data_IF_050364790702
#
_entry.id   IF_050364790702
#
_cell.length_a   1.000
_cell.length_b   1.000
_cell.length_c   1.000
_cell.angle_alpha   90.00
_cell.angle_beta   90.00
_cell.angle_gamma   90.00
#
_symmetry.space_group_name_H-M   'P 1'
#
loop_
_entity.id
_entity.type
_entity.pdbx_description
1 polymer ?
#
# COMPACT_ATOMS: atom_id res chain seq x y z
N UNK A 1 -5.72 2.49 22.22
CA UNK A 1 -3.88 3.32 21.88
C UNK A 1 -4.61 4.72 22.06
N UNK A 2 -4.53 5.39 23.35
CA UNK A 2 -4.42 6.42 23.19
C UNK A 2 -3.81 7.22 22.62
N UNK A 3 -3.88 7.97 21.63
CA UNK A 3 -3.06 8.66 20.86
C UNK A 3 -3.40 10.13 21.14
N UNK A 4 -1.91 11.13 21.19
CA UNK A 4 -1.96 12.17 21.80
C UNK A 4 -2.33 12.97 20.54
N UNK A 5 -3.91 13.62 20.38
CA UNK A 5 -3.93 14.28 19.14
C UNK A 5 -3.85 15.98 19.62
N UNK A 6 -3.51 16.48 18.68
CA UNK A 6 -4.21 18.34 18.65
C UNK A 6 -5.36 18.62 18.68
N UNK A 7 -6.04 19.15 19.27
CA UNK A 7 -7.20 19.75 19.38
C UNK A 7 -7.79 20.17 18.02
N UNK A 8 -6.87 20.55 17.22
CA UNK A 8 -7.34 20.58 15.60
C UNK A 8 -7.98 19.61 15.04
N UNK A 9 -6.84 18.67 14.87
CA UNK A 9 -7.51 17.42 14.66
C UNK A 9 -9.23 17.02 14.81
N UNK A 10 -9.63 17.51 15.95
CA UNK A 10 -11.04 17.45 16.23
C UNK A 10 -11.80 17.65 15.26
N UNK A 11 -10.96 19.55 14.89
CA UNK A 11 -12.42 19.89 14.06
C UNK A 11 -12.27 18.94 12.37
N UNK A 12 -11.29 18.51 11.99
CA UNK A 12 -11.11 17.77 10.86
C UNK A 12 -12.82 16.63 10.60
N UNK A 13 -12.88 16.22 12.35
CA UNK A 13 -14.13 15.24 12.30
C UNK A 13 -14.95 15.62 11.72
N UNK A 14 -15.58 16.81 12.20
CA UNK A 14 -16.97 17.11 12.20
C UNK A 14 -17.09 17.82 10.30
N UNK A 15 -15.81 18.13 9.78
CA UNK A 15 -15.35 18.43 8.01
C UNK A 15 -15.74 17.07 7.60
N UNK A 16 -15.23 15.98 7.99
CA UNK A 16 -15.21 14.76 7.37
C UNK A 16 -16.60 14.25 7.37
N UNK A 17 -17.06 14.22 8.55
CA UNK A 17 -18.49 14.16 8.87
C UNK A 17 -19.68 14.46 7.91
N UNK A 18 -19.53 15.79 7.65
CA UNK A 18 -20.18 17.08 6.72
C UNK A 18 -20.47 16.69 5.01
N UNK A 19 -18.78 16.70 4.33
CA UNK A 19 -18.56 16.78 3.78
C UNK A 19 -18.58 15.17 3.17
N UNK A 20 -18.23 14.24 3.47
CA UNK A 20 -17.72 12.70 3.35
C UNK A 20 -16.68 12.55 2.11
N UNK A 21 -16.87 11.34 1.27
CA UNK A 21 -16.17 11.38 0.35
C UNK A 21 -14.42 11.19 0.73
N UNK A 22 -13.33 11.13 -0.49
CA UNK A 22 -12.33 11.04 -0.03
C UNK A 22 -11.39 12.07 0.44
N UNK A 23 -10.56 11.63 1.05
CA UNK A 23 -9.72 12.86 2.33
C UNK A 23 -8.10 12.07 1.82
N UNK A 24 -7.20 13.09 1.10
CA UNK A 24 -5.38 12.38 1.03
C UNK A 24 -5.04 12.74 2.45
N UNK A 25 -4.15 12.25 2.57
CA UNK A 25 -2.84 12.50 4.02
C UNK A 25 -1.77 12.93 3.16
N UNK A 26 -0.74 14.00 3.10
CA UNK A 26 -0.07 14.31 2.09
C UNK A 26 0.80 15.00 3.31
N UNK A 27 1.95 14.67 3.26
CA UNK A 27 3.43 14.95 3.80
C UNK A 27 4.74 14.45 4.01
N UNK A 28 5.65 14.91 4.72
CA UNK A 28 6.91 13.85 4.16
C UNK A 28 6.83 13.31 5.52
N UNK A 29 8.17 11.96 4.87
CA UNK A 29 8.55 10.89 5.94
C UNK A 29 8.27 11.53 7.18
N UNK A 30 7.56 10.76 8.44
CA UNK A 30 7.72 11.39 10.15
C UNK A 30 6.79 12.42 10.12
N UNK A 31 6.36 12.61 9.88
CA UNK A 31 4.77 14.05 9.96
C UNK A 31 3.74 13.29 10.46
N UNK A 32 3.49 12.22 10.83
CA UNK A 32 2.38 11.66 11.60
C UNK A 32 1.35 11.04 10.62
N UNK A 33 1.35 11.26 9.51
CA UNK A 33 0.14 10.82 8.73
C UNK A 33 -0.58 9.32 8.56
N UNK A 34 0.40 8.34 9.05
CA UNK A 34 -0.16 6.85 9.51
C UNK A 34 -1.38 7.12 10.94
N UNK A 35 -0.68 8.09 12.08
CA UNK A 35 -0.93 8.13 13.60
C UNK A 35 -2.39 9.25 13.38
N UNK A 36 -2.74 10.14 12.22
CA UNK A 36 -3.87 10.78 12.13
C UNK A 36 -4.66 9.95 11.03
N UNK A 37 -4.34 9.24 10.11
CA UNK A 37 -5.33 7.97 9.95
C UNK A 37 -5.64 6.95 10.48
N UNK A 38 -5.17 6.64 11.80
CA UNK A 38 -5.54 5.63 12.91
C UNK A 38 -6.87 6.93 13.91
N UNK A 39 -6.18 7.90 14.16
CA UNK A 39 -6.94 8.91 14.76
C UNK A 39 -8.73 9.31 14.46
N UNK A 40 -8.39 9.39 12.87
CA UNK A 40 -9.55 9.36 11.65
C UNK A 40 -10.62 8.34 11.65
N UNK A 41 -9.83 7.37 11.21
CA UNK A 41 -10.42 6.30 11.43
C UNK A 41 -11.38 5.77 13.15
N UNK A 42 -10.55 5.88 14.22
CA UNK A 42 -10.99 5.73 15.22
C UNK A 42 -12.33 6.26 15.51
N UNK A 43 -12.42 8.16 15.44
CA UNK A 43 -13.21 8.73 15.91
C UNK A 43 -14.27 8.49 14.90
N UNK A 44 -14.14 8.41 13.75
CA UNK A 44 -15.53 8.68 12.59
C UNK A 44 -16.31 7.15 12.45
N UNK A 45 -15.75 6.30 12.78
CA UNK A 45 -16.30 5.11 13.14
C UNK A 45 -17.24 4.71 14.47
N UNK A 46 -17.00 5.47 15.34
CA UNK A 46 -17.29 6.10 16.55
C UNK A 46 -18.80 6.38 16.06
N UNK A 47 -18.73 7.44 15.65
CA UNK A 47 -19.42 8.53 15.07
C UNK A 47 -21.08 7.89 14.07
N UNK A 48 -20.40 6.31 14.13
CA UNK A 48 -21.52 5.48 12.81
C UNK A 48 -20.94 5.68 11.53
N UNK A 49 -20.15 6.27 10.88
CA UNK A 49 -19.80 6.44 9.90
C UNK A 49 -19.01 5.21 8.93
N UNK A 50 -19.13 4.54 7.79
CA UNK A 50 -18.62 3.86 7.17
C UNK A 50 -17.21 4.42 6.44
N UNK A 51 -15.94 3.95 7.47
CA UNK A 51 -14.76 4.20 6.86
C UNK A 51 -13.86 3.61 6.18
N UNK A 52 -13.13 3.96 5.03
CA UNK A 52 -12.26 3.39 4.50
C UNK A 52 -10.72 3.45 4.67
N UNK A 53 -9.89 2.73 4.66
CA UNK A 53 -8.59 3.33 4.61
C UNK A 53 -7.84 2.79 3.37
N UNK A 54 -7.26 3.38 2.55
CA UNK A 54 -6.57 2.90 1.59
C UNK A 54 -5.26 3.23 2.17
N UNK A 55 -4.24 2.62 2.04
CA UNK A 55 -2.50 2.22 2.70
C UNK A 55 -1.91 2.68 1.36
N UNK A 56 -1.51 3.71 0.77
CA UNK A 56 -0.51 3.54 -0.05
C UNK A 56 0.76 3.92 -0.25
N UNK A 57 1.35 3.50 1.07
CA UNK A 57 2.87 3.68 1.57
C UNK A 57 3.33 2.03 1.46
N UNK A 58 3.54 1.67 0.34
CA UNK A 58 4.51 0.77 -0.14
C UNK A 58 5.34 0.52 0.23
N UNK A 59 5.80 1.16 1.45
CA UNK A 59 7.62 1.44 1.86
C UNK A 59 7.45 0.66 3.39
N UNK A 60 6.13 1.14 3.99
CA UNK A 60 5.67 1.06 5.60
C UNK A 60 4.46 0.96 5.84
N UNK A 61 3.71 0.13 4.79
CA UNK A 61 2.69 -0.20 5.14
C UNK A 61 1.92 -0.99 6.55
N UNK A 62 1.06 -0.21 6.92
CA UNK A 62 0.49 -0.76 8.35
C UNK A 62 -0.58 -2.29 7.48
N UNK A 63 -1.34 -1.60 6.70
CA UNK A 63 -2.33 -2.81 6.48
C UNK A 63 -1.60 -4.29 5.67
N UNK A 64 -0.90 -3.72 4.49
CA UNK A 64 -0.66 -4.97 4.07
C UNK A 64 0.86 -5.17 3.90
N UNK A 65 1.68 -6.54 3.79
CA UNK A 65 2.87 -6.91 3.49
C UNK A 65 3.50 -5.71 2.84
N UNK A 66 4.27 -5.31 3.19
CA UNK A 66 5.25 -4.45 1.89
C UNK A 66 5.23 -4.39 0.61
N UNK A 67 5.74 -3.53 -0.19
CA UNK A 67 5.21 -3.60 -1.81
C UNK A 67 3.85 -3.64 -1.98
N UNK A 68 2.88 -3.16 -1.44
CA UNK A 68 1.53 -3.37 -1.94
C UNK A 68 0.33 -2.22 -1.17
N UNK A 69 -0.44 -1.80 -1.89
CA UNK A 69 -1.92 -0.48 -1.13
C UNK A 69 -2.62 -1.54 -0.66
N UNK A 70 -2.94 -1.26 0.13
CA UNK A 70 -3.93 -2.33 1.40
C UNK A 70 -5.44 -1.35 1.39
N UNK A 71 -6.37 -1.40 0.85
CA UNK A 71 -7.45 -0.99 1.70
C UNK A 71 -8.07 -2.19 2.56
N UNK A 72 -8.76 -1.59 3.56
CA UNK A 72 -9.62 -1.82 4.41
C UNK A 72 -10.68 -1.19 5.15
N UNK A 73 -11.84 -1.70 5.34
CA UNK A 73 -13.36 -1.10 6.09
C UNK A 73 -13.47 -1.14 7.08
N UNK A 74 -14.11 -0.06 7.87
CA UNK A 74 -14.13 0.02 9.12
C UNK A 74 -15.83 0.21 9.78
N UNK A 75 -16.34 -0.70 10.07
CA UNK A 75 -17.92 -0.65 10.88
C UNK A 75 -17.68 -0.22 12.39
N UNK A 76 -18.63 0.47 13.07
CA UNK A 76 -18.46 1.10 14.58
C UNK A 76 -17.94 0.08 15.35
N UNK A 77 -16.50 0.90 16.26
CA UNK A 77 -16.13 0.23 17.39
C UNK A 77 -14.64 -0.19 16.53
N UNK A 78 -13.56 0.42 15.92
CA UNK A 78 -12.68 0.18 15.01
C UNK A 78 -11.78 -1.15 16.34
N UNK A 79 -12.19 -2.34 16.37
CA UNK A 79 -11.09 -3.18 17.57
C UNK A 79 -9.99 -3.39 15.86
N UNK A 80 -8.63 -3.10 16.46
CA UNK A 80 -7.49 -3.18 15.53
C UNK A 80 -7.20 -4.17 15.56
N UNK A 81 -7.53 -5.24 16.37
CA UNK A 81 -7.47 -6.75 16.42
C UNK A 81 -8.15 -7.69 15.84
N UNK A 82 -9.66 -6.94 15.30
CA UNK A 82 -10.50 -6.86 14.08
C UNK A 82 -10.60 -6.43 13.46
N UNK A 83 -9.28 -6.61 12.32
CA UNK A 83 -8.93 -6.53 10.63
C UNK A 83 -9.81 -7.78 10.24
N UNK A 84 -11.10 -7.36 10.22
CA UNK A 84 -12.79 -8.78 10.39
C UNK A 84 -12.20 -9.45 8.85
N UNK A 85 -11.03 -9.20 8.15
CA UNK A 85 -10.82 -10.27 7.30
C UNK A 85 -9.03 -9.41 6.63
N UNK A 86 -8.42 -10.39 6.05
CA UNK A 86 -7.32 -10.09 5.46
C UNK A 86 -7.51 -8.72 4.67
N UNK A 87 -6.80 -7.65 4.51
CA UNK A 87 -6.92 -6.88 3.79
C UNK A 87 -6.89 -7.04 2.57
N UNK A 88 -7.63 -6.58 1.97
CA UNK A 88 -7.26 -6.48 0.04
C UNK A 88 -6.21 -5.79 -0.09
N UNK A 89 -5.17 -6.55 -1.13
CA UNK A 89 -4.38 -5.64 -1.38
C UNK A 89 -4.20 -5.92 -3.13
N UNK A 90 -3.09 -4.68 -3.50
CA UNK A 90 -2.90 -4.40 -4.89
C UNK A 90 -1.36 -4.35 -4.79
N UNK A 91 -0.87 -5.51 -5.42
CA UNK A 91 0.63 -5.72 -5.58
C UNK A 91 1.47 -4.75 -6.37
N UNK A 92 1.79 -3.76 -6.23
CA UNK A 92 3.01 -2.70 -6.82
C UNK A 92 4.30 -3.40 -6.77
N UNK A 93 4.80 -4.36 -6.17
CA UNK A 93 6.06 -4.73 -6.69
C UNK A 93 7.78 -3.83 -6.42
N UNK A 94 7.10 -2.83 -5.20
CA UNK A 94 7.90 -1.82 -4.95
C UNK A 94 8.04 -1.30 -3.84
N UNK A 95 9.26 -1.44 -2.61
CA UNK A 95 9.16 -0.35 -1.92
C UNK A 95 9.17 1.06 -2.07
N UNK A 96 9.18 1.91 -2.91
CA UNK A 96 9.58 3.15 -3.37
C UNK A 96 8.78 3.11 -4.96
N UNK A 97 7.89 4.24 -4.80
CA UNK A 97 7.11 4.67 -6.11
C UNK A 97 7.52 4.85 -7.30
N UNK A 98 8.78 5.76 -7.22
CA UNK A 98 10.02 6.01 -8.23
C UNK A 98 10.17 4.67 -9.33
N UNK A 99 10.15 4.82 -10.48
CA UNK A 99 9.62 3.92 -11.23
C UNK A 99 8.72 3.10 -11.40
N UNK A 100 7.91 3.34 -10.49
CA UNK A 100 6.56 2.22 -10.53
C UNK A 100 5.26 3.14 -10.26
N UNK A 101 5.33 4.63 -10.55
CA UNK A 101 3.92 5.55 -10.97
C UNK A 101 2.91 5.01 -11.48
N UNK A 102 2.80 4.78 -12.60
CA UNK A 102 1.15 4.30 -13.81
C UNK A 102 0.82 2.99 -12.52
N UNK A 103 1.63 2.21 -12.05
CA UNK A 103 1.21 0.50 -11.37
C UNK A 103 0.75 1.31 -9.93
N UNK A 104 1.47 2.13 -9.60
CA UNK A 104 0.98 2.65 -8.05
C UNK A 104 -0.46 3.72 -8.21
N UNK A 105 0.24 4.37 -9.31
CA UNK A 105 -1.77 5.24 -9.53
C UNK A 105 -2.48 3.96 -9.33
N UNK A 106 -2.87 3.58 -10.26
CA UNK A 106 -3.59 2.12 -10.89
C UNK A 106 -4.31 1.27 -9.71
N UNK A 107 -3.35 1.38 -9.03
CA UNK A 107 -3.45 0.44 -7.94
C UNK A 107 -4.34 1.42 -6.49
N UNK A 108 -4.03 2.45 -6.40
CA UNK A 108 -4.50 4.07 -5.19
C UNK A 108 -5.86 3.77 -6.41
N UNK A 109 -5.96 4.02 -7.25
CA UNK A 109 -7.90 4.53 -7.66
C UNK A 109 -8.25 3.23 -8.05
N UNK A 110 -7.60 2.17 -7.75
CA UNK A 110 -8.38 0.55 -8.01
C UNK A 110 -9.34 0.79 -6.56
N UNK A 111 -8.32 0.58 -5.64
CA UNK A 111 -8.95 0.80 -4.33
C UNK A 111 -9.86 1.78 -3.60
N UNK A 112 -9.66 2.94 -4.06
CA UNK A 112 -11.05 3.73 -3.74
C UNK A 112 -12.24 3.66 -4.23
N UNK A 113 -11.54 3.03 -5.52
CA UNK A 113 -13.35 2.69 -6.25
C UNK A 113 -13.75 1.15 -5.58
N UNK A 114 -13.13 0.92 -5.39
CA UNK A 114 -13.43 -0.57 -4.42
C UNK A 114 -14.44 0.09 -3.58
N UNK A 115 -13.93 0.80 -2.58
CA UNK A 115 -14.02 1.09 -1.04
C UNK A 115 -15.29 2.02 -1.14
N UNK A 116 -15.26 2.90 -2.59
CA UNK A 116 -16.46 3.82 -2.85
C UNK A 116 -17.85 2.64 -3.09
N UNK A 117 -17.53 1.85 -3.98
CA UNK A 117 -18.61 0.59 -4.66
C UNK A 117 -18.96 -0.49 -2.80
N UNK A 118 -18.02 -0.27 -2.11
CA UNK A 118 -18.55 -1.02 -0.70
C UNK A 118 -19.07 -0.15 0.34
N UNK A 119 -19.63 1.29 -0.12
CA UNK A 119 -20.43 2.23 0.37
C UNK A 119 -19.79 2.51 1.00
N UNK A 120 -18.11 2.82 1.39
CA UNK A 120 -17.66 4.01 2.16
C UNK A 120 -18.59 5.69 2.23
N UNK A 121 -18.48 6.00 3.02
CA UNK A 121 -18.69 7.42 3.44
C UNK A 121 -17.56 8.27 3.69
N UNK A 122 -16.84 7.66 3.95
CA UNK A 122 -15.58 8.59 4.23
C UNK A 122 -14.37 7.67 3.61
N UNK A 123 -13.37 8.03 2.51
CA UNK A 123 -12.14 7.16 2.85
C UNK A 123 -10.66 7.99 2.58
N UNK A 124 -9.97 7.85 3.76
CA UNK A 124 -9.09 7.96 4.31
C UNK A 124 -7.64 7.56 3.12
N UNK A 125 -7.25 8.24 2.52
CA UNK A 125 -5.72 7.78 2.03
C UNK A 125 -4.09 8.23 2.31
N UNK A 126 -3.70 6.92 3.13
CA UNK A 126 -2.83 7.32 3.54
C UNK A 126 -1.87 7.38 2.78
N UNK A 127 -0.32 8.34 2.41
CA UNK A 127 0.25 7.98 1.38
C UNK A 127 1.53 8.05 1.58
N UNK A 128 2.95 7.90 0.81
CA UNK A 128 4.37 7.52 1.08
C UNK A 128 4.29 8.66 1.43
N UNK A 129 5.88 9.01 2.03
CA UNK A 129 6.65 10.24 2.86
C UNK A 129 7.46 10.54 1.28
N UNK A 130 7.12 10.60 0.28
CA UNK A 130 7.98 10.65 -1.28
C UNK A 130 7.08 11.97 -1.57
N UNK A 131 7.68 13.25 -1.10
CA UNK A 131 7.38 14.55 -1.62
C UNK A 131 8.39 15.33 -2.13
N UNK A 132 9.52 15.03 -1.95
CA UNK A 132 10.47 15.87 -2.29
C UNK A 132 11.06 15.71 -3.50
N UNK A 133 11.85 16.67 -4.69
CA UNK A 133 11.84 16.67 -6.03
C UNK A 133 10.02 16.81 -6.94
N UNK A 134 10.58 17.36 -7.83
CA UNK A 134 9.63 16.69 -9.20
C UNK A 134 9.17 15.63 -9.37
N UNK A 135 9.76 14.55 -8.96
CA UNK A 135 8.89 12.99 -9.08
C UNK A 135 7.86 12.88 -7.95
N UNK A 136 8.26 13.71 -6.44
CA UNK A 136 7.52 13.41 -5.65
C UNK A 136 6.51 14.08 -6.22
N UNK A 137 6.15 15.54 -6.03
CA UNK A 137 5.44 16.10 -6.60
C UNK A 137 4.74 16.10 -7.56
N UNK A 138 5.16 15.46 -8.70
CA UNK A 138 4.23 15.06 -9.74
C UNK A 138 3.76 13.76 -9.41
N UNK A 139 3.74 13.15 -8.56
CA UNK A 139 3.35 12.01 -8.22
C UNK A 139 2.47 12.08 -7.60
N UNK A 140 2.32 13.26 -6.22
CA UNK A 140 1.07 13.82 -5.56
C UNK A 140 0.13 14.63 -6.56
N UNK A 141 0.62 14.99 -7.45
CA UNK A 141 -0.34 16.07 -8.21
C UNK A 141 -1.17 14.91 -9.03
N UNK A 142 -0.81 14.15 -9.85
CA UNK A 142 -1.44 13.07 -10.34
C UNK A 142 -2.10 11.80 -9.35
N UNK A 143 -2.09 11.79 -8.24
CA UNK A 143 -2.88 11.51 -7.00
C UNK A 143 -3.81 12.28 -6.63
N UNK A 144 -4.00 13.50 -6.50
CA UNK A 144 -4.83 14.23 -6.36
C UNK A 144 -5.89 14.55 -7.70
N UNK A 145 -5.20 14.59 -8.44
CA UNK A 145 -6.24 14.50 -10.15
C UNK A 145 -7.24 13.86 -10.30
N UNK A 146 -6.51 12.15 -9.95
CA UNK A 146 -7.12 11.21 -10.22
C UNK A 146 -7.98 10.58 -9.35
N UNK A 147 -8.00 11.39 -8.24
CA UNK A 147 -8.96 11.17 -6.88
C UNK A 147 -9.96 12.15 -6.49
N UNK A 148 -9.49 13.17 -7.40
CA UNK A 148 -10.89 14.44 -7.31
C UNK A 148 -11.24 14.23 -5.76
N UNK A 149 -10.02 14.52 -4.78
CA UNK A 149 -10.48 14.45 -3.32
C UNK A 149 -11.21 15.31 -2.63
N UNK A 150 -12.16 15.64 -1.42
CA UNK A 150 -13.27 16.19 -1.08
C UNK A 150 -11.84 17.27 0.01
N UNK A 151 -10.90 16.65 0.67
CA UNK A 151 -10.13 17.16 1.53
C UNK A 151 -8.74 16.73 1.26
N UNK A 152 -7.59 17.55 1.58
CA UNK A 152 -6.13 17.34 1.62
C UNK A 152 -6.29 17.76 3.02
N UNK A 153 -5.56 16.67 4.06
CA UNK A 153 -4.99 17.01 4.99
C UNK A 153 -3.58 16.98 5.15
N UNK A 154 -3.02 18.13 5.17
CA UNK A 154 -1.25 18.36 5.24
C UNK A 154 -0.64 18.57 6.12
N UNK A 155 0.06 17.96 6.60
CA UNK A 155 0.86 17.32 7.50
C UNK A 155 2.87 18.18 7.15
N UNK A 156 3.28 19.24 7.55
CA UNK A 156 4.48 19.60 7.34
C UNK A 156 5.07 20.09 8.38
N UNK A 157 6.70 20.00 8.63
CA UNK A 157 7.47 20.53 9.20
C UNK A 157 7.43 22.11 8.57
N UNK A 158 7.76 22.50 7.70
CA UNK A 158 8.34 23.66 6.82
C UNK A 158 7.56 23.56 5.91
N UNK A 159 7.98 23.77 4.70
CA UNK A 159 7.16 23.99 3.53
C UNK A 159 7.23 23.10 1.90
N UNK A 160 7.86 21.61 2.92
CA UNK A 160 8.19 20.59 1.77
C UNK A 160 6.90 19.96 1.37
N UNK A 161 5.56 20.66 1.20
CA UNK A 161 4.40 20.14 0.35
C UNK A 161 3.97 21.64 -0.18
N UNK A 162 4.23 22.80 -0.16
CA UNK A 162 3.71 23.76 -0.42
C UNK A 162 3.15 23.76 -2.26
N UNK A 163 4.73 23.03 -2.72
CA UNK A 163 5.04 23.57 -4.31
C UNK A 163 3.69 21.94 -4.86
N UNK A 164 3.15 21.69 -4.33
CA UNK A 164 2.34 20.18 -4.03
C UNK A 164 0.80 20.84 -3.79
N UNK A 165 0.46 21.71 -3.61
CA UNK A 165 -0.92 22.27 -2.70
C UNK A 165 -1.21 23.75 -3.22
N UNK A 166 -0.09 24.08 -3.98
CA UNK A 166 -0.58 25.38 -4.34
C UNK A 166 -1.00 26.28 -5.99
N UNK A 167 -0.70 24.54 -6.45
CA UNK A 167 -2.40 24.45 -7.62
C UNK A 167 -4.10 24.49 -7.34
N UNK A 168 -3.77 24.19 -5.90
CA UNK A 168 -5.22 23.43 -5.77
C UNK A 168 -5.43 24.84 -4.52
N UNK A 169 -4.87 25.61 -4.08
CA UNK A 169 -5.41 26.69 -3.27
C UNK A 169 -6.69 27.21 -3.49
N UNK A 170 -6.94 27.42 -4.49
CA UNK A 170 -7.80 28.76 -5.50
C UNK A 170 -9.26 27.98 -5.55
N UNK A 171 -8.85 26.58 -5.88
CA UNK A 171 -9.92 25.63 -6.12
C UNK A 171 -11.00 25.60 -5.11
N UNK A 172 -12.46 25.30 -5.58
CA UNK A 172 -13.59 25.01 -4.47
C UNK A 172 -13.44 23.61 -3.76
N UNK A 173 -12.70 22.44 -4.79
CA UNK A 173 -12.01 21.49 -4.02
C UNK A 173 -10.79 21.32 -4.97
N UNK A 174 -9.94 20.29 -4.24
CA UNK A 174 -10.05 19.86 -2.52
C UNK A 174 -10.30 21.03 -1.54
N UNK A 175 -10.51 21.13 -0.39
CA UNK A 175 -10.18 22.08 0.75
C UNK A 175 -9.33 21.42 1.53
N UNK A 176 -8.27 22.45 1.37
CA UNK A 176 -6.70 22.07 2.17
C UNK A 176 -6.87 22.69 3.57
N UNK A 177 -6.43 21.58 4.27
CA UNK A 177 -6.83 21.91 5.42
C UNK A 177 -5.25 21.52 6.50
N UNK A 178 -4.51 22.42 6.92
CA UNK A 178 -3.00 22.30 7.52
C UNK A 178 -3.16 21.84 8.63
N UNK A 179 -2.40 21.00 9.11
CA UNK A 179 -2.55 20.65 10.32
C UNK A 179 -1.16 20.30 11.62
N UNK A 180 -1.46 20.90 12.80
CA UNK A 180 0.17 20.28 13.38
C UNK A 180 0.28 19.36 13.47
N UNK A 181 1.24 19.03 13.41
CA UNK A 181 2.03 17.56 14.36
C UNK A 181 1.45 17.21 15.31
N UNK A 182 1.67 15.79 15.52
CA UNK A 182 1.13 15.42 16.83
C UNK A 182 3.06 15.09 17.74
N UNK A 183 3.25 15.74 18.56
CA UNK A 183 4.52 15.47 19.67
C UNK A 183 4.83 14.24 19.90
N UNK A 184 3.49 12.84 19.46
CA UNK A 184 4.35 11.59 19.96
C UNK A 184 4.48 10.74 18.61
N UNK A 185 5.18 11.32 18.16
CA UNK A 185 5.56 10.99 16.08
C UNK A 185 7.43 11.21 16.62
N UNK A 186 7.75 9.89 16.59
CA UNK A 186 9.31 9.74 16.95
C UNK A 186 9.65 9.28 15.49
N UNK A 187 10.53 10.41 14.84
CA UNK A 187 10.89 9.76 13.62
C UNK A 187 11.60 8.56 14.04
N UNK A 188 11.62 7.36 12.46
CA UNK A 188 12.34 6.13 12.14
C UNK A 188 13.50 6.16 11.90
N UNK A 189 14.70 5.71 11.92
CA UNK A 189 15.64 5.18 11.32
C UNK A 189 15.48 4.39 10.63
N UNK A 190 16.37 4.97 8.95
CA UNK A 190 17.05 3.57 8.02
C UNK A 190 16.70 2.39 8.61
N UNK A 191 17.41 1.99 9.53
CA UNK A 191 17.29 0.37 10.09
C UNK A 191 16.44 -0.14 10.67
N UNK A 192 15.35 0.78 11.14
CA UNK A 192 13.99 0.81 12.15
C UNK A 192 13.03 0.91 11.10
N UNK A 193 13.46 0.80 9.75
CA UNK A 193 12.05 1.06 8.44
C UNK A 193 12.39 -0.35 7.79
N UNK A 194 13.94 -0.33 8.15
CA UNK A 194 13.75 -1.82 7.29
C UNK A 194 13.98 -3.39 7.87
N UNK A 195 14.03 -3.13 9.43
CA UNK A 195 13.63 -3.94 10.23
C UNK A 195 12.36 -3.95 10.17
N UNK A 196 11.46 -3.39 10.38
CA UNK A 196 9.95 -3.23 10.38
C UNK A 196 9.53 -3.72 9.20
N UNK A 197 10.07 -3.42 7.87
CA UNK A 197 9.48 -3.91 6.68
C UNK A 197 9.89 -5.73 6.54
N UNK A 198 11.38 -5.95 7.24
CA UNK A 198 11.47 -7.36 7.38
C UNK A 198 10.75 -7.74 7.88
N UNK A 199 10.03 -7.41 9.48
CA UNK A 199 9.34 -8.07 10.50
C UNK A 199 8.03 -8.30 9.82
N UNK A 200 7.43 -7.21 8.76
CA UNK A 200 5.81 -7.42 8.02
C UNK A 200 6.13 -8.26 6.89
N UNK A 201 7.05 -8.52 6.21
CA UNK A 201 7.39 -9.35 5.41
C UNK A 201 7.16 -10.79 6.04
N UNK A 202 7.97 -11.40 7.14
CA UNK A 202 7.59 -12.15 8.07
C UNK A 202 6.31 -13.01 8.47
N UNK A 203 5.77 -11.99 9.20
CA UNK A 203 4.15 -12.29 9.41
C UNK A 203 3.55 -12.44 8.68
N UNK A 204 3.22 -12.02 7.31
CA UNK A 204 2.90 -12.50 5.99
C UNK A 204 3.06 -13.79 5.65
N UNK A 205 4.37 -14.21 5.70
CA UNK A 205 4.86 -15.37 4.93
C UNK A 205 4.92 -16.81 6.29
N UNK A 206 4.62 -16.51 7.37
CA UNK A 206 4.97 -17.35 8.67
C UNK A 206 4.45 -18.80 8.67
N UNK A 207 2.90 -18.51 7.59
CA UNK A 207 1.62 -19.81 7.18
C UNK A 207 1.93 -20.60 5.63
N UNK A 208 3.09 -19.79 4.88
CA UNK A 208 3.21 -20.29 3.83
C UNK A 208 3.12 -21.16 3.37
N UNK A 209 3.34 -22.06 2.63
CA UNK A 209 3.27 -23.50 1.50
C UNK A 209 3.78 -23.56 0.52
N UNK A 210 4.63 -24.76 0.19
CA UNK A 210 5.16 -24.53 -1.29
C UNK A 210 3.68 -24.61 -2.50
N UNK A 211 3.77 -24.11 -3.60
CA UNK A 211 2.45 -24.27 -4.21
C UNK A 211 3.27 -24.84 -5.49
N UNK A 212 2.91 -25.74 -5.89
CA UNK A 212 3.42 -25.70 -7.58
C UNK A 212 2.56 -24.87 -8.78
N UNK A 213 3.15 -24.71 -9.74
CA UNK A 213 2.47 -23.72 -10.52
C UNK A 213 2.34 -23.76 -11.71
N UNK A 214 1.79 -24.26 -12.58
CA UNK A 214 2.59 -24.82 -14.06
C UNK A 214 2.13 -23.19 -14.60
N UNK A 215 3.70 -22.80 -15.44
CA UNK A 215 3.57 -21.51 -16.19
C UNK A 215 2.73 -21.47 -17.26
N UNK A 216 2.35 -22.30 -17.90
CA UNK A 216 1.63 -22.27 -18.89
C UNK A 216 0.19 -21.84 -18.86
N UNK A 217 -0.25 -22.30 -17.98
CA UNK A 217 -1.44 -22.21 -16.99
C UNK A 217 -1.67 -20.75 -17.01
N UNK A 218 -1.11 -19.84 -17.03
CA UNK A 218 -1.13 -18.64 -16.32
C UNK A 218 -0.32 -17.24 -17.01
N UNK A 219 -0.62 -16.30 -17.27
CA UNK A 219 -0.57 -15.38 -18.23
C UNK A 219 0.84 -14.84 -17.02
N UNK A 220 2.00 -14.03 -17.61
CA UNK A 220 2.93 -13.12 -17.13
C UNK A 220 2.59 -11.81 -17.17
N UNK A 221 2.57 -10.92 -16.30
CA UNK A 221 3.28 -9.64 -16.11
C UNK A 221 3.93 -9.15 -15.52
N UNK A 222 4.49 -8.09 -16.33
CA UNK A 222 5.62 -7.58 -15.84
C UNK A 222 6.81 -8.17 -15.86
N UNK A 223 8.02 -7.32 -15.65
CA UNK A 223 9.73 -7.80 -16.14
C UNK A 223 10.46 -7.98 -14.81
N UNK A 224 11.38 -8.19 -14.99
CA UNK A 224 12.58 -8.59 -13.72
C UNK A 224 13.48 -8.04 -14.55
N UNK A 225 14.03 -6.87 -14.09
CA UNK A 225 15.23 -5.82 -14.52
C UNK A 225 16.37 -6.56 -13.87
N UNK A 226 18.04 -6.49 -14.43
CA UNK A 226 19.01 -6.95 -13.94
C UNK A 226 19.67 -5.60 -13.38
N UNK A 227 20.89 -5.88 -13.04
CA UNK A 227 21.39 -4.40 -12.28
C UNK A 227 22.23 -3.28 -13.43
N UNK A 228 21.90 -4.09 -14.62
CA UNK A 228 22.58 -2.88 -15.47
C UNK A 228 20.93 -2.45 -16.17
N UNK A 229 20.10 -2.84 -16.22
CA UNK A 229 18.77 -1.90 -16.29
C UNK A 229 17.85 -3.03 -17.54
N UNK A 230 18.65 -4.08 -18.18
CA UNK A 230 18.10 -5.16 -18.77
C UNK A 230 17.23 -6.15 -18.42
N UNK A 231 15.75 -6.35 -19.28
CA UNK A 231 15.02 -7.26 -19.16
C UNK A 231 15.88 -8.69 -18.99
N UNK A 232 15.29 -9.38 -17.99
CA UNK A 232 15.37 -10.85 -18.08
C UNK A 232 14.86 -11.70 -18.38
N UNK A 233 14.91 -12.87 -19.00
CA UNK A 233 13.97 -13.91 -19.82
C UNK A 233 13.41 -14.83 -18.39
N UNK A 234 11.81 -15.16 -18.69
CA UNK A 234 11.35 -15.38 -17.44
C UNK A 234 11.93 -16.34 -16.82
N UNK A 235 12.25 -17.56 -17.78
CA UNK A 235 12.95 -18.98 -17.25
C UNK A 235 13.93 -18.64 -16.32
N UNK A 236 14.41 -17.52 -16.38
CA UNK A 236 16.22 -17.24 -15.15
C UNK A 236 15.62 -16.43 -14.10
N UNK A 237 14.21 -15.03 -14.81
CA UNK A 237 13.70 -14.48 -13.42
C UNK A 237 12.81 -15.54 -12.25
N UNK A 238 12.34 -16.30 -13.27
CA UNK A 238 11.86 -17.59 -12.45
C UNK A 238 12.49 -18.39 -11.21
N UNK A 239 13.68 -18.55 -11.80
CA UNK A 239 14.86 -19.68 -11.37
C UNK A 239 15.25 -18.62 -10.17
N UNK A 240 14.89 -17.31 -10.25
CA UNK A 240 15.82 -16.43 -9.01
C UNK A 240 15.03 -16.87 -7.50
N UNK A 241 15.91 -17.39 -6.36
CA UNK A 241 15.36 -17.75 -5.09
C UNK A 241 15.14 -16.62 -4.48
N UNK A 242 13.89 -16.52 -4.14
CA UNK A 242 13.78 -15.15 -3.40
C UNK A 242 12.98 -13.95 -4.07
N UNK A 243 12.79 -14.13 -5.29
CA UNK A 243 12.03 -13.12 -6.16
C UNK A 243 10.67 -13.39 -5.44
N UNK A 244 10.13 -11.31 -5.41
CA UNK A 244 8.84 -10.97 -4.79
C UNK A 244 8.04 -11.48 -6.05
N UNK A 245 6.40 -11.93 -6.08
CA UNK A 245 5.94 -12.05 -6.93
C UNK A 245 4.20 -11.79 -6.49
N UNK A 246 3.19 -11.34 -7.22
CA UNK A 246 2.11 -11.12 -7.05
C UNK A 246 1.32 -12.08 -8.29
N UNK A 247 0.19 -12.70 -7.31
CA UNK A 247 -0.11 -13.69 -7.79
C UNK A 247 -1.84 -13.17 -7.82
N UNK A 248 -2.50 -13.16 -9.01
CA UNK A 248 -3.52 -12.37 -9.53
C UNK A 248 -4.68 -13.70 -9.95
N UNK A 249 -5.85 -13.11 -9.88
CA UNK A 249 -7.09 -13.99 -10.92
C UNK A 249 -7.23 -13.37 -11.79
N UNK A 250 -8.38 -13.99 -12.18
CA UNK A 250 -9.11 -13.42 -13.76
C UNK A 250 -9.58 -11.84 -13.98
N UNK A 251 -9.63 -11.54 -12.85
CA UNK A 251 -10.31 -10.07 -12.68
C UNK A 251 -9.07 -8.96 -12.43
N UNK A 252 -7.96 -9.49 -12.50
CA UNK A 252 -6.60 -8.46 -11.96
C UNK A 252 -6.69 -8.05 -10.69
N UNK A 253 -7.51 -8.97 -9.66
CA UNK A 253 -7.25 -9.10 -8.37
C UNK A 253 -6.25 -9.51 -7.89
N UNK A 254 -5.64 -8.91 -7.01
CA UNK A 254 -4.56 -9.67 -6.48
C UNK A 254 -4.57 -10.24 -5.15
N UNK A 255 -4.85 -11.28 -5.54
CA UNK A 255 -4.98 -13.07 -4.39
C UNK A 255 -4.10 -12.95 -3.12
N UNK A 256 -2.91 -12.98 -3.18
CA UNK A 256 -1.67 -12.77 -2.48
C UNK A 256 -0.46 -12.57 -2.95
N UNK A 257 0.59 -12.74 -2.17
CA UNK A 257 2.08 -12.25 -2.59
C UNK A 257 2.32 -14.25 -2.74
N UNK A 258 3.63 -14.32 -3.79
CA UNK A 258 4.63 -15.54 -3.77
C UNK A 258 5.70 -14.95 -3.89
N UNK A 259 6.78 -15.97 -2.95
CA UNK A 259 7.92 -16.27 -3.40
C UNK A 259 8.86 -16.97 -4.40
N UNK A 260 9.41 -17.14 -5.14
CA UNK A 260 9.78 -18.22 -6.17
C UNK A 260 10.88 -18.58 -5.26
N UNK A 261 11.02 -19.86 -5.29
CA UNK A 261 11.93 -20.95 -4.48
C UNK A 261 12.56 -21.61 -5.76
N UNK A 262 12.32 -22.14 -6.45
CA UNK A 262 12.99 -22.76 -8.07
C UNK A 262 11.92 -23.05 -8.90
N UNK A 263 12.43 -23.23 -10.16
CA UNK A 263 11.76 -23.19 -11.60
C UNK A 263 12.10 -24.37 -12.14
N UNK A 264 11.55 -25.23 -12.66
CA UNK A 264 11.30 -26.50 -13.66
C UNK A 264 11.50 -25.88 -15.20
N UNK A 265 12.63 -25.73 -16.26
CA UNK A 265 12.83 -25.16 -17.34
C UNK A 265 11.91 -26.62 -18.37
N UNK A 266 12.20 -27.77 -18.05
CA UNK A 266 11.44 -29.26 -18.54
C UNK A 266 10.40 -29.16 -18.10
N UNK A 267 9.60 -28.76 -17.14
CA UNK A 267 8.16 -29.13 -16.57
C UNK A 267 7.48 -27.53 -16.73
N UNK A 268 8.14 -26.61 -16.85
CA UNK A 268 7.46 -25.34 -16.91
C UNK A 268 7.05 -25.40 -15.31
N UNK A 269 7.33 -25.73 -14.41
CA UNK A 269 6.49 -25.39 -13.26
C UNK A 269 7.39 -24.75 -12.42
N UNK A 270 6.75 -23.88 -11.80
CA UNK A 270 7.37 -23.30 -10.75
C UNK A 270 6.81 -23.66 -9.10
N UNK A 271 8.10 -23.73 -8.49
CA UNK A 271 7.77 -23.73 -7.24
C UNK A 271 7.47 -22.58 -6.11
N UNK A 272 6.24 -22.24 -5.95
CA UNK A 272 6.56 -20.91 -5.06
C UNK A 272 5.79 -20.39 -3.59
N UNK A 273 6.58 -20.21 -3.12
CA UNK A 273 6.26 -19.85 -1.20
C UNK A 273 5.26 -19.31 -1.30
N UNK A 274 4.13 -19.26 -0.90
CA UNK A 274 3.04 -18.03 -0.52
C UNK A 274 1.59 -18.89 0.52
N UNK A 275 1.10 -18.02 1.14
CA UNK A 275 0.05 -18.24 2.05
C UNK A 275 -1.08 -18.69 1.52
N UNK A 276 -0.94 -18.48 -0.23
CA UNK A 276 -2.53 -18.76 -0.60
C UNK A 276 -2.84 -20.46 -1.03
N UNK A 277 -3.67 -20.55 -0.40
CA UNK A 277 -4.20 -22.60 -0.23
C UNK A 277 -4.40 -22.89 -1.62
N UNK A 278 -5.60 -22.37 -2.12
CA UNK A 278 -6.09 -22.20 -3.91
C UNK A 278 -5.18 -21.86 -4.61
N UNK A 279 -4.26 -22.35 -4.94
CA UNK A 279 -3.20 -21.73 -6.32
C UNK A 279 -4.17 -22.06 -7.73
N UNK A 280 -5.11 -23.12 -8.00
CA UNK A 280 -5.84 -22.76 -8.89
C UNK A 280 -6.57 -21.53 -9.24
N UNK A 281 -6.96 -21.16 -8.85
CA UNK A 281 -7.39 -19.66 -8.67
C UNK A 281 -6.38 -18.58 -9.17
N UNK A 282 -5.25 -18.48 -9.30
CA UNK A 282 -4.04 -17.92 -10.06
C UNK A 282 -4.67 -17.78 -11.40
N UNK A 283 -4.59 -16.67 -12.48
CA UNK A 283 -4.14 -16.88 -13.85
C UNK A 283 -3.20 -15.72 -14.20
N UNK A 284 -3.13 -14.87 -13.03
CA UNK A 284 -1.68 -13.95 -13.53
C UNK A 284 -0.42 -14.13 -12.85
N UNK A 285 0.21 -14.20 -12.87
CA UNK A 285 1.96 -14.10 -12.07
C UNK A 285 2.37 -12.90 -12.62
N UNK A 286 2.74 -11.74 -11.56
CA UNK A 286 2.95 -10.52 -12.11
C UNK A 286 4.36 -10.31 -11.21
N UNK A 287 5.56 -10.41 -12.33
CA UNK A 287 6.70 -10.08 -12.01
C UNK A 287 6.90 -8.89 -11.18
N UNK A 288 8.43 -9.04 -10.34
CA UNK A 288 8.28 -7.87 -9.73
C UNK A 288 10.49 -7.99 -9.55
N UNK A 289 11.37 -6.49 -9.44
CA UNK A 289 12.85 -6.82 -9.23
C UNK A 289 12.66 -6.65 -7.74
N UNK A 290 11.80 -6.99 -7.08
CA UNK A 290 11.94 -7.23 -5.50
C UNK A 290 12.39 -8.63 -5.05
N UNK A 291 13.69 -8.39 -4.25
CA UNK A 291 13.93 -9.72 -3.73
C UNK A 291 13.57 -9.68 -2.08
N UNK A 292 13.05 -10.82 -1.53
CA UNK A 292 12.71 -10.67 0.11
C UNK A 292 13.68 -11.59 0.44
N UNK A 293 14.75 -11.13 1.36
CA UNK A 293 15.83 -11.65 2.23
C UNK A 293 15.44 -13.10 2.30
N UNK A 294 15.97 -14.18 2.52
CA UNK A 294 15.31 -15.55 2.84
C UNK A 294 15.66 -15.47 4.49
N UNK A 295 14.36 -15.39 4.94
CA UNK A 295 14.59 -15.97 6.40
C UNK A 295 13.00 -16.98 6.55
N UNK A 296 12.71 -17.62 5.36
CA UNK A 296 12.19 -18.27 5.11
C UNK A 296 12.70 -20.00 4.74
N UNK A 297 13.05 -20.46 5.43
CA UNK A 297 12.95 -22.17 5.52
C UNK A 297 14.20 -21.89 4.37
N UNK A 298 15.19 -22.70 4.77
CA UNK A 298 16.14 -23.79 4.10
C UNK A 298 15.74 -25.09 3.87
N UNK A 299 14.89 -25.08 5.56
CA UNK A 299 15.07 -26.15 6.51
C UNK A 299 13.93 -27.21 5.92
N UNK A 300 12.84 -27.23 4.91
CA UNK A 300 11.94 -28.06 4.08
C UNK A 300 12.40 -28.29 3.19
N UNK A 301 13.75 -29.16 2.89
CA UNK A 301 14.00 -30.59 2.00
C UNK A 301 13.06 -31.59 1.45
#
# INVERSE_FOLDING_TARGET
>A
MEIVAPKEWSEVLNVLEKEKGVAILLGATDTGKSTLAKFLIFNLSRRGLKVALIDADIGQSFLGPPTTIGLSLFKSNPDWEVVLSPPEIFFVGSVTPEGHFPIHLKGVKRMVDKAASCGAEVIVVDTTGFVLGEAGQELKRRKIDLLSPNLILALQKSDEIEAILKPYEERAFPKILRLPLSEGVKPRSMEERKAYRTSRFYEYFKHSMIQELAIQEVQIEGEVIDPNGDPLPLDWALGINGLLIGLKDHNDETLALGITRSYSMERKVARIFTPLADIQNVKTIQLSSFRVPLVFGDERA
#
